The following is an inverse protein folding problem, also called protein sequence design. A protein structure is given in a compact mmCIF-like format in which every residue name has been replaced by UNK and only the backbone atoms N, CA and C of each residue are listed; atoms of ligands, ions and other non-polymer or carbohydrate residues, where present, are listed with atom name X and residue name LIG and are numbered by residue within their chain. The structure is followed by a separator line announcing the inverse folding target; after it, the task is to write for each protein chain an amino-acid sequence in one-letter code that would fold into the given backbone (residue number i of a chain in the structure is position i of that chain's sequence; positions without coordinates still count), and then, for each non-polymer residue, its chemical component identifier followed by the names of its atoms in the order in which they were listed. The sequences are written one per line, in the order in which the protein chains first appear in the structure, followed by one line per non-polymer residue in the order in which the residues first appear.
data_IF_600947055616
#
_entry.id   IF_600947055616
#
_cell.length_a   1.000
_cell.length_b   1.000
_cell.length_c   1.000
_cell.angle_alpha   90.00
_cell.angle_beta   90.00
_cell.angle_gamma   90.00
#
_symmetry.space_group_name_H-M   'P 1'
#
loop_
_entity.id
_entity.type
_entity.pdbx_description
1 polymer ?
#
# COMPACT_ATOMS: atom_id res chain seq x y z
N UNK A 1 8.29 -7.01 -18.70
CA UNK A 1 8.25 -5.39 -18.95
C UNK A 1 9.70 -4.95 -19.55
N UNK A 2 10.88 -5.44 -19.23
CA UNK A 2 11.90 -5.15 -19.45
C UNK A 2 12.08 -5.27 -21.13
N UNK A 3 11.94 -4.08 -21.81
CA UNK A 3 12.23 -4.80 -23.36
C UNK A 3 11.22 -3.95 -24.64
N UNK A 4 10.03 -3.63 -23.97
CA UNK A 4 8.55 -2.89 -24.73
C UNK A 4 9.24 -1.33 -24.70
N UNK A 5 8.96 -0.60 -25.77
CA UNK A 5 8.71 1.29 -26.02
C UNK A 5 7.38 1.44 -25.46
N UNK A 6 6.76 0.96 -24.77
CA UNK A 6 5.96 1.08 -24.10
C UNK A 6 6.21 2.23 -23.51
N UNK A 7 6.56 2.70 -22.13
CA UNK A 7 7.20 4.12 -21.40
C UNK A 7 7.29 4.62 -22.67
N UNK A 8 8.16 4.77 -23.48
CA UNK A 8 8.44 6.26 -24.30
C UNK A 8 6.85 6.55 -25.17
N UNK A 9 6.21 5.06 -25.71
CA UNK A 9 5.11 5.75 -26.78
C UNK A 9 3.99 5.62 -25.75
N UNK A 10 3.78 5.12 -24.39
CA UNK A 10 2.23 5.48 -24.31
C UNK A 10 2.01 6.55 -22.83
N UNK A 11 3.29 5.66 -21.66
CA UNK A 11 3.18 6.23 -20.77
C UNK A 11 3.52 7.34 -20.51
N UNK A 12 4.74 7.99 -21.16
CA UNK A 12 5.49 9.54 -20.27
C UNK A 12 4.76 10.47 -21.88
N UNK A 13 3.96 10.05 -22.65
CA UNK A 13 2.73 10.89 -23.49
C UNK A 13 1.89 11.14 -22.36
N UNK A 14 1.31 10.27 -22.14
CA UNK A 14 -0.06 10.33 -21.00
C UNK A 14 -0.02 11.25 -19.74
N UNK A 15 1.38 10.86 -18.87
CA UNK A 15 1.73 11.67 -17.88
C UNK A 15 2.16 13.12 -18.23
N UNK A 16 2.87 13.20 -18.92
CA UNK A 16 3.20 14.75 -19.69
C UNK A 16 1.60 15.29 -20.10
N UNK A 17 0.75 14.49 -20.11
CA UNK A 17 -0.43 15.31 -20.96
C UNK A 17 -1.59 15.55 -19.77
N UNK A 18 -1.37 15.04 -18.66
CA UNK A 18 -1.84 15.10 -17.21
C UNK A 18 -1.21 15.98 -16.15
N UNK A 19 -0.41 16.67 -16.70
CA UNK A 19 0.89 17.50 -15.39
C UNK A 19 1.57 16.23 -14.45
N UNK A 20 1.81 15.16 -14.38
CA UNK A 20 2.40 14.61 -13.86
C UNK A 20 3.84 14.69 -13.67
N UNK A 21 4.70 14.74 -12.69
CA UNK A 21 6.24 14.77 -12.29
C UNK A 21 6.39 13.91 -13.17
N UNK A 22 7.53 14.21 -13.84
CA UNK A 22 8.78 13.25 -14.20
C UNK A 22 9.52 12.02 -13.50
N UNK A 23 9.59 12.45 -12.42
CA UNK A 23 9.53 10.89 -11.02
C UNK A 23 8.99 9.94 -11.31
N UNK A 24 7.77 10.25 -11.52
CA UNK A 24 6.61 9.20 -11.35
C UNK A 24 6.77 8.55 -12.80
N UNK A 25 6.86 7.46 -12.58
CA UNK A 25 7.18 6.10 -13.16
C UNK A 25 5.88 5.07 -13.30
N UNK A 26 5.80 4.39 -14.40
CA UNK A 26 4.17 3.02 -14.71
C UNK A 26 4.46 1.92 -12.98
N UNK A 27 5.93 2.10 -12.98
CA UNK A 27 5.85 1.43 -11.81
C UNK A 27 4.90 1.97 -10.04
N UNK A 28 5.32 3.48 -10.27
CA UNK A 28 4.58 3.90 -8.91
C UNK A 28 3.04 3.63 -8.93
N UNK A 29 2.70 3.03 -10.14
CA UNK A 29 0.91 2.76 -9.92
C UNK A 29 0.83 1.81 -9.16
N UNK A 30 1.90 0.61 -9.40
CA UNK A 30 1.87 -0.47 -8.28
C UNK A 30 1.80 -0.50 -7.18
N UNK A 31 2.97 0.77 -6.39
CA UNK A 31 3.11 1.50 -5.34
C UNK A 31 1.78 2.11 -4.76
N UNK A 32 1.20 2.66 -5.50
CA UNK A 32 0.17 3.25 -5.38
C UNK A 32 -1.15 2.13 -4.60
N UNK A 33 -1.60 1.26 -6.13
CA UNK A 33 -2.24 0.13 -5.52
C UNK A 33 -1.67 -0.57 -4.46
N UNK A 34 -0.61 -0.86 -3.70
CA UNK A 34 -0.58 -1.49 -2.90
C UNK A 34 -0.65 -0.71 -1.91
N UNK A 35 -0.07 0.42 -1.38
CA UNK A 35 -0.67 1.36 -0.51
C UNK A 35 -1.82 1.75 0.03
N UNK A 36 -2.56 2.14 -1.18
CA UNK A 36 -4.00 1.55 -1.05
C UNK A 36 -5.19 0.62 -0.63
N UNK A 37 -4.70 -0.43 -1.09
CA UNK A 37 -4.93 -1.84 -0.51
C UNK A 37 -4.35 -1.95 1.18
N UNK A 38 -3.17 -1.47 1.84
CA UNK A 38 -2.82 -1.51 2.93
C UNK A 38 -3.23 -0.75 3.75
N UNK A 39 -4.07 0.50 3.25
CA UNK A 39 -4.45 1.40 3.69
C UNK A 39 -6.04 1.15 4.31
N UNK A 40 -6.68 0.11 3.23
CA UNK A 40 -7.85 -0.39 3.44
C UNK A 40 -7.88 -1.48 4.17
N UNK A 41 -6.71 -1.57 5.04
CA UNK A 41 -7.09 -3.08 5.87
C UNK A 41 -6.62 -4.52 5.42
N UNK A 42 -6.01 -4.40 3.98
CA UNK A 42 -5.80 -5.79 3.55
C UNK A 42 -4.64 -6.26 4.13
N UNK A 43 -4.31 -7.70 4.06
CA UNK A 43 -3.48 -8.54 4.94
C UNK A 43 -2.14 -8.50 4.00
N UNK A 44 -0.97 -7.91 4.44
CA UNK A 44 0.10 -7.96 3.88
C UNK A 44 0.38 -9.18 2.68
N UNK A 45 0.22 -10.31 3.04
CA UNK A 45 0.20 -11.88 2.04
C UNK A 45 -0.44 -11.51 1.11
N UNK A 46 -1.63 -11.28 1.51
CA UNK A 46 -3.02 -10.97 0.08
C UNK A 46 -2.49 -9.83 -0.89
N UNK A 47 -1.63 -8.94 -0.10
CA UNK A 47 -0.92 -8.02 -1.40
C UNK A 47 0.34 -8.31 -1.68
N UNK A 48 1.12 -8.76 -1.22
CA UNK A 48 2.67 -9.79 -1.32
C UNK A 48 1.85 -10.97 -3.04
N UNK A 49 0.62 -11.32 -2.71
CA UNK A 49 -0.02 -12.63 -3.69
C UNK A 49 -0.17 -11.78 -5.27
N UNK A 50 -1.02 -10.76 -4.54
CA UNK A 50 -1.59 -9.92 -5.82
C UNK A 50 -0.53 -9.51 -6.40
N UNK A 51 0.70 -8.78 -5.85
CA UNK A 51 1.77 -8.07 -6.77
C UNK A 51 2.33 -9.19 -7.26
N UNK A 52 2.37 -10.39 -6.94
CA UNK A 52 3.72 -11.44 -7.19
C UNK A 52 5.08 -11.29 -6.89
N UNK A 53 4.84 -10.70 -6.00
CA UNK A 53 6.56 -10.77 -4.89
C UNK A 53 7.41 -11.87 -4.64
N UNK A 54 7.68 -12.54 -4.95
CA UNK A 54 8.85 -13.92 -4.97
C UNK A 54 8.63 -13.90 -3.34
N UNK A 55 9.25 -12.56 -2.71
CA UNK A 55 10.28 -12.64 -1.55
C UNK A 55 9.01 -11.26 -0.87
N UNK A 56 8.58 -11.78 0.40
CA UNK A 56 7.95 -10.82 1.70
C UNK A 56 8.42 -9.77 1.82
N UNK A 57 9.89 -9.84 2.11
CA UNK A 57 10.82 -8.64 3.00
C UNK A 57 10.86 -7.41 1.99
N UNK A 58 10.50 -7.77 0.71
CA UNK A 58 10.59 -6.61 -0.32
C UNK A 58 9.10 -5.78 -0.29
N UNK A 59 8.46 -6.72 -0.12
CA UNK A 59 6.80 -5.66 0.18
C UNK A 59 6.69 -5.49 1.55
N UNK A 60 7.13 -5.69 2.58
CA UNK A 60 7.20 -5.86 4.05
C UNK A 60 8.19 -4.16 4.17
N UNK A 61 9.70 -4.25 3.28
CA UNK A 61 10.02 -3.38 3.82
C UNK A 61 9.98 -2.07 2.93
N UNK A 62 9.09 -2.20 2.07
CA UNK A 62 8.51 -1.08 1.32
C UNK A 62 7.60 -0.24 2.51
N UNK A 63 6.69 -1.17 2.57
CA UNK A 63 4.92 -0.72 3.28
C UNK A 63 5.62 -0.57 4.59
N UNK A 64 6.86 -1.08 5.21
CA UNK A 64 6.68 -1.10 6.67
C UNK A 64 6.17 0.29 7.65
N UNK A 65 6.52 1.59 6.96
CA UNK A 65 5.98 2.93 7.44
C UNK A 65 4.49 2.81 7.60
N UNK A 66 3.37 2.58 6.46
CA UNK A 66 2.23 2.52 6.53
C UNK A 66 1.45 1.65 7.53
N UNK A 67 2.79 0.50 8.17
CA UNK A 67 1.92 -1.00 8.75
C UNK A 67 2.52 -0.12 10.36
N UNK A 68 2.92 0.81 10.73
CA UNK A 68 3.17 1.12 12.02
C UNK A 68 2.11 1.91 12.26
N UNK A 69 1.30 2.74 11.51
CA UNK A 69 0.31 3.53 11.53
C UNK A 69 -0.58 2.36 11.73
N UNK A 70 -0.95 1.31 10.76
CA UNK A 70 -2.36 0.24 10.97
C UNK A 70 -1.78 -0.18 12.56
N UNK A 71 -0.89 -0.60 12.92
CA UNK A 71 -0.29 -0.94 14.06
C UNK A 71 -0.95 -0.32 15.31
N UNK A 72 -1.16 1.16 15.30
CA UNK A 72 -1.22 2.24 16.30
C UNK A 72 -3.04 2.28 16.66
N UNK A 73 -3.25 1.97 15.07
CA UNK A 73 -5.32 2.16 14.61
C UNK A 73 -5.59 0.86 15.64
N UNK A 74 -4.91 -0.11 15.00
CA UNK A 74 -5.04 -1.15 15.90
C UNK A 74 -5.49 -1.64 17.47
N UNK A 75 -3.81 -0.96 17.95
CA UNK A 75 -3.61 -0.77 19.44
C UNK A 75 -5.24 -0.15 19.72
N UNK A 76 -5.58 0.84 19.60
CA UNK A 76 -6.27 1.92 19.66
C UNK A 76 -7.82 1.29 19.60
N UNK A 77 -7.90 0.66 18.88
CA UNK A 77 -9.14 -0.23 18.71
C UNK A 77 -9.59 -1.06 19.78
N UNK A 78 -8.20 -1.62 20.39
CA UNK A 78 -8.25 -2.90 21.08
C UNK A 78 -8.49 -2.23 22.20
N UNK A 79 -8.14 -1.28 23.08
CA UNK A 79 -8.08 0.04 23.87
C UNK A 79 -9.24 0.43 24.14
N UNK A 80 -10.17 0.43 23.14
CA UNK A 80 -11.66 0.86 22.84
C UNK A 80 -12.56 -0.11 23.59
N UNK A 81 -11.93 -1.36 22.96
CA UNK A 81 -12.58 -2.83 22.82
C UNK A 81 -12.74 -3.12 24.68
N UNK A 82 -11.56 -2.99 25.28
CA UNK A 82 -11.23 -3.14 26.72
C UNK A 82 -11.61 -2.22 27.21
N UNK A 83 -11.81 -0.74 27.54
CA UNK A 83 -12.68 0.33 27.91
C UNK A 83 -13.85 -0.09 27.90
N UNK A 84 -14.55 -0.79 26.63
CA UNK A 84 -15.73 -0.79 26.78
C UNK A 84 -16.47 -2.02 27.02
N UNK A 85 -15.70 -2.60 27.56
CA UNK A 85 -15.65 -4.29 28.36
C UNK A 85 -15.61 -3.70 30.03
N UNK A 86 -14.94 -3.00 30.32
CA UNK A 86 -14.72 -2.53 31.56
C UNK A 86 -15.42 -1.65 32.10
N UNK A 87 -16.55 -1.06 31.22
CA UNK A 87 -17.44 -0.13 31.43
C UNK A 87 -18.77 -1.53 31.58
N UNK A 88 -19.22 -2.11 31.65
CA UNK A 88 -20.27 -3.01 32.37
C UNK A 88 -19.78 -3.41 33.60
N UNK A 89 -20.35 -2.68 34.82
CA UNK A 89 -21.32 -3.44 35.52
C UNK A 89 -22.29 -2.61 35.83
N UNK A 90 -23.40 -3.84 36.16
CA UNK A 90 -25.07 -3.01 36.54
C UNK A 90 -25.84 -3.00 35.45
#
# INVERSE_FOLDING_TARGET
LRGSNFDRNVWYPIRDSVGIPDTFVFHDLRHTQASLMLAAGVDLKVIQKRLGHADFATTANTYSHLLQNAQNDAVDKLAAMMSKARKKPT
#
